data_IF_219668498061
#
_entry.id   IF_219668498061
#
_cell.length_a   1.000
_cell.length_b   1.000
_cell.length_c   1.000
_cell.angle_alpha   90.00
_cell.angle_beta   90.00
_cell.angle_gamma   90.00
#
_symmetry.space_group_name_H-M   'P 1'
#
loop_
_entity.id
_entity.type
_entity.pdbx_description
1 polymer ?
#
# COMPACT_ATOMS: atom_id res chain seq x y z
N UNK A 1 3.42 5.93 -12.48
CA UNK A 1 1.56 6.29 -11.75
C UNK A 1 0.70 5.11 -11.97
N UNK A 2 0.75 4.50 -13.54
CA UNK A 2 0.13 3.58 -14.45
C UNK A 2 -0.30 2.24 -13.25
N UNK A 3 1.08 1.41 -13.48
CA UNK A 3 1.48 0.44 -12.26
C UNK A 3 1.08 0.31 -10.95
N UNK A 4 1.46 1.55 -10.71
CA UNK A 4 0.74 1.83 -8.90
C UNK A 4 -0.63 1.84 -9.06
N UNK A 5 -1.37 2.55 -9.72
CA UNK A 5 -2.83 2.28 -9.69
C UNK A 5 -3.41 0.70 -10.18
N UNK A 6 -2.28 0.40 -11.28
CA UNK A 6 -3.20 -1.50 -11.75
C UNK A 6 -3.37 -2.26 -10.64
N UNK A 7 -1.88 -2.33 -9.89
CA UNK A 7 -1.79 -3.10 -8.89
C UNK A 7 -2.39 -2.37 -7.59
N UNK A 8 -2.35 -1.71 -7.03
CA UNK A 8 -3.37 -1.49 -5.86
C UNK A 8 -4.51 -1.90 -6.11
N UNK A 9 -5.70 -1.39 -7.39
CA UNK A 9 -6.87 -1.56 -7.72
C UNK A 9 -7.03 -3.11 -7.83
N UNK A 10 -6.12 -3.83 -8.31
CA UNK A 10 -5.94 -5.55 -8.17
C UNK A 10 -5.99 -6.17 -6.97
N UNK A 11 -5.31 -5.48 -6.24
CA UNK A 11 -4.93 -6.04 -5.06
C UNK A 11 -6.78 -5.75 -4.14
N UNK A 12 -6.88 -4.37 -4.33
CA UNK A 12 -8.39 -3.72 -3.67
C UNK A 12 -9.67 -4.75 -4.41
N UNK A 13 -9.44 -5.44 -5.50
CA UNK A 13 -10.31 -6.11 -6.20
C UNK A 13 -10.04 -7.58 -5.69
N UNK A 14 -9.06 -8.34 -5.59
CA UNK A 14 -8.50 -9.47 -4.93
C UNK A 14 -9.57 -9.61 -3.67
N UNK A 15 -8.78 -8.69 -2.62
CA UNK A 15 -9.25 -8.28 -1.31
C UNK A 15 -11.22 -8.51 -1.07
N UNK A 16 -11.90 -7.33 -1.66
CA UNK A 16 -13.00 -7.44 -1.89
C UNK A 16 -14.05 -8.61 -2.39
N UNK A 17 -13.40 -9.20 -3.51
CA UNK A 17 -14.13 -10.17 -4.11
C UNK A 17 -13.87 -11.31 -3.17
N UNK A 18 -13.03 -11.59 -2.38
CA UNK A 18 -12.56 -12.80 -1.31
C UNK A 18 -13.40 -12.16 0.02
N UNK A 19 -13.40 -11.15 0.32
CA UNK A 19 -14.90 -11.03 1.64
C UNK A 19 -16.15 -11.12 1.43
N UNK A 20 -16.44 -10.99 0.36
CA UNK A 20 -17.78 -11.28 -0.56
C UNK A 20 -18.10 -13.33 -0.30
N UNK A 21 -16.70 -13.56 -0.96
CA UNK A 21 -16.87 -15.54 -0.78
C UNK A 21 -17.17 -15.93 0.26
N UNK A 22 -16.23 -14.82 1.17
CA UNK A 22 -16.05 -16.18 2.72
C UNK A 22 -16.88 -15.21 4.04
N UNK A 23 -17.02 -14.20 3.46
CA UNK A 23 -18.09 -13.57 4.67
C UNK A 23 -19.70 -13.62 4.07
N UNK A 24 -20.20 -13.99 2.87
CA UNK A 24 -21.16 -14.28 2.75
C UNK A 24 -22.30 -12.74 3.04
N UNK A 25 -23.32 -13.03 3.63
CA UNK A 25 -23.82 -11.99 4.05
C UNK A 25 -23.53 -10.88 4.79
N UNK A 26 -22.23 -11.01 5.27
CA UNK A 26 -21.58 -10.23 6.05
C UNK A 26 -20.31 -9.42 5.08
N UNK A 27 -20.08 -9.81 3.90
CA UNK A 27 -19.25 -9.50 3.02
C UNK A 27 -18.88 -7.68 3.11
N UNK A 28 -20.09 -7.16 3.05
CA UNK A 28 -20.18 -6.22 2.92
C UNK A 28 -19.74 -4.81 4.14
N UNK A 29 -20.06 -5.42 5.24
CA UNK A 29 -19.60 -4.72 6.84
C UNK A 29 -18.38 -5.01 6.96
N UNK A 30 -17.69 -6.50 6.42
CA UNK A 30 -16.01 -6.56 6.60
C UNK A 30 -15.17 -5.91 5.56
N UNK A 31 -15.62 -4.93 4.20
CA UNK A 31 -15.30 -4.48 3.07
C UNK A 31 -15.14 -3.31 3.57
N UNK A 32 -16.40 -2.42 4.60
CA UNK A 32 -16.25 -1.32 5.29
C UNK A 32 -15.38 -0.96 6.34
N UNK A 33 -15.54 -2.37 7.15
CA UNK A 33 -14.17 -2.21 8.09
C UNK A 33 -12.97 -1.85 7.59
N UNK A 34 -12.51 -2.97 6.71
CA UNK A 34 -11.41 -3.00 6.06
C UNK A 34 -11.13 -1.54 4.89
N UNK A 35 -11.84 -0.93 4.79
CA UNK A 35 -12.01 0.74 3.98
C UNK A 35 -11.84 1.59 4.82
N UNK A 36 -12.31 1.34 6.09
CA UNK A 36 -11.74 2.47 7.22
C UNK A 36 -10.46 2.17 7.91
N UNK A 37 -10.09 0.99 7.80
CA UNK A 37 -8.69 0.80 8.20
C UNK A 37 -7.64 0.89 7.10
N UNK A 38 -7.54 0.90 6.03
CA UNK A 38 -7.11 1.61 5.21
C UNK A 38 -6.67 3.14 5.25
N UNK A 39 -8.30 3.69 5.52
CA UNK A 39 -8.18 5.26 5.42
C UNK A 39 -7.28 5.67 6.64
N UNK A 40 -6.86 4.74 7.55
CA UNK A 40 -6.47 5.38 8.90
C UNK A 40 -5.02 5.11 8.62
N UNK A 41 -4.61 4.10 8.11
CA UNK A 41 -3.28 3.67 7.32
C UNK A 41 -2.65 4.31 6.65
N UNK A 42 -3.45 5.11 5.90
CA UNK A 42 -2.90 5.90 4.96
C UNK A 42 -2.42 7.55 6.24
N UNK A 43 -3.22 8.03 6.93
CA UNK A 43 -2.73 9.27 7.79
C UNK A 43 -1.51 8.76 8.57
N UNK A 44 -1.29 7.31 9.08
CA UNK A 44 -0.19 6.90 9.78
C UNK A 44 0.75 6.87 8.88
N UNK A 45 0.66 6.51 7.22
CA UNK A 45 1.64 6.73 6.30
C UNK A 45 2.24 7.81 6.28
N UNK A 46 2.10 9.08 6.38
CA UNK A 46 2.26 10.41 6.64
C UNK A 46 3.00 10.59 8.03
N UNK A 47 3.01 10.24 8.91
CA UNK A 47 3.39 10.10 10.37
C UNK A 47 5.21 9.52 9.93
N UNK A 48 6.00 10.07 10.01
CA UNK A 48 7.16 9.95 9.81
C UNK A 48 7.45 8.63 10.92
N UNK A 49 7.36 8.99 11.99
CA UNK A 49 7.35 8.28 13.36
C UNK A 49 6.58 6.61 12.94
N UNK A 50 5.26 6.83 12.56
CA UNK A 50 5.04 5.19 12.47
C UNK A 50 5.25 4.63 10.99
N UNK A 51 5.24 5.57 10.42
CA UNK A 51 6.26 5.22 8.43
C UNK A 51 7.50 4.23 8.67
N UNK A 52 8.34 4.77 10.14
CA UNK A 52 9.74 4.02 9.81
C UNK A 52 9.31 2.37 11.02
N UNK A 53 8.46 2.98 11.80
CA UNK A 53 7.87 1.75 12.76
C UNK A 53 7.52 0.56 11.92
N UNK A 54 7.38 0.81 10.87
CA UNK A 54 6.80 -0.05 9.31
C UNK A 54 4.96 -0.19 9.54
N UNK A 55 4.01 0.46 10.84
CA UNK A 55 2.87 0.45 10.94
C UNK A 55 2.00 0.40 9.80
N UNK A 56 2.30 1.30 8.88
CA UNK A 56 1.60 1.52 7.55
C UNK A 56 2.25 0.57 6.52
N UNK A 57 2.69 -0.30 6.62
CA UNK A 57 3.28 -1.12 5.59
C UNK A 57 2.33 -2.44 5.78
N UNK A 58 1.22 -2.41 6.58
CA UNK A 58 -0.28 -3.85 6.64
C UNK A 58 -1.39 -2.80 5.75
N UNK A 59 -0.90 -1.91 5.28
CA UNK A 59 -1.85 -0.98 3.79
C UNK A 59 -1.71 -1.57 2.81
N UNK A 60 -2.67 -1.61 1.98
CA UNK A 60 -2.49 -1.74 0.76
C UNK A 60 -2.18 -0.54 -0.39
N UNK A 61 -3.27 0.44 0.28
CA UNK A 61 -1.96 2.23 -0.31
C UNK A 61 -1.21 2.62 0.35
N UNK A 62 -0.44 2.15 1.08
CA UNK A 62 1.35 2.74 1.39
C UNK A 62 2.08 1.87 0.58
N UNK A 63 1.85 0.51 0.08
CA UNK A 63 2.45 0.13 -1.05
C UNK A 63 2.05 0.44 -2.26
N UNK A 64 1.19 0.64 -2.16
CA UNK A 64 0.45 1.71 -4.02
C UNK A 64 1.31 2.88 -4.08
N UNK A 65 1.49 3.57 -2.73
CA UNK A 65 2.01 4.96 -2.61
C UNK A 65 3.98 4.94 -2.53
N UNK A 66 4.30 4.01 -2.19
CA UNK A 66 5.83 3.37 -1.78
C UNK A 66 6.51 3.65 -3.41
N UNK A 67 5.44 2.90 -4.52
CA UNK A 67 5.77 2.80 -6.22
C UNK A 67 5.80 4.40 -6.46
N UNK A 68 5.34 5.39 -6.08
CA UNK A 68 5.24 6.74 -6.34
C UNK A 68 6.36 7.29 -6.06
N UNK A 69 6.40 7.44 -4.46
CA UNK A 69 7.55 7.96 -3.78
C UNK A 69 8.73 7.66 -4.44
N UNK A 70 9.14 6.13 -4.25
CA UNK A 70 10.35 5.43 -5.16
C UNK A 70 10.96 6.17 -6.55
N UNK A 71 9.74 5.85 -7.70
CA UNK A 71 9.98 6.65 -8.83
C UNK A 71 10.00 7.95 -9.06
N UNK A 72 9.70 8.83 -8.35
CA UNK A 72 10.04 10.21 -7.58
C UNK A 72 11.23 10.55 -7.52
N UNK A 73 11.74 9.98 -6.24
CA UNK A 73 13.39 9.78 -5.74
C UNK A 73 14.33 8.79 -7.00
N UNK A 74 14.06 8.14 -8.08
CA UNK A 74 14.35 8.04 -9.44
C UNK A 74 14.45 8.86 -10.76
N UNK A 75 13.21 9.88 -11.04
CA UNK A 75 13.23 10.68 -11.85
C UNK A 75 13.89 11.95 -11.37
N UNK A 76 13.53 12.40 -10.23
CA UNK A 76 14.12 13.83 -9.49
C UNK A 76 15.61 13.78 -8.91
N UNK A 77 16.47 14.18 -10.25
CA UNK A 77 17.96 13.63 -9.30
C UNK A 77 18.52 14.93 -8.38
N UNK A 78 17.39 15.90 -8.02
CA UNK A 78 17.45 17.34 -7.41
C UNK A 78 16.70 17.17 -6.06
N UNK A 79 16.16 16.28 -5.57
CA UNK A 79 15.57 15.37 -4.45
C UNK A 79 15.75 15.49 -2.76
N UNK A 80 17.39 15.68 -2.69
CA UNK A 80 18.58 15.74 -1.85
C UNK A 80 18.24 17.18 -1.07
N UNK A 81 18.21 18.34 -2.28
CA UNK A 81 18.39 19.09 -2.31
C UNK A 81 17.16 20.12 -2.01
N UNK A 82 15.74 19.74 -2.66
CA UNK A 82 14.57 20.02 -2.27
C UNK A 82 14.08 19.30 -0.63
N UNK A 83 14.23 18.22 -0.74
CA UNK A 83 14.20 17.93 0.82
C UNK A 83 15.15 18.97 2.15
N UNK A 84 16.09 19.28 1.63
CA UNK A 84 17.07 20.16 2.58
C UNK A 84 16.44 21.55 3.09
N UNK A 85 15.79 21.71 1.45
CA UNK A 85 15.10 23.48 1.58
C UNK A 85 14.07 23.08 2.09
N UNK A 86 13.00 22.66 2.18
CA UNK A 86 11.76 21.76 2.60
C UNK A 86 12.41 22.23 3.90
N UNK A 87 12.89 21.94 4.73
CA UNK A 87 13.27 21.56 6.10
C UNK A 87 13.53 23.37 6.74
N UNK A 88 14.09 23.67 5.88
CA UNK A 88 14.38 25.37 6.06
C UNK A 88 13.31 26.42 6.07
N UNK A 89 12.06 25.65 5.33
CA UNK A 89 11.19 26.52 5.47
C UNK A 89 9.89 26.22 6.51
N UNK A 90 9.35 24.60 6.47
CA UNK A 90 8.54 23.97 7.49
C UNK A 90 9.08 22.65 7.15
N UNK A 91 8.78 22.09 8.76
CA UNK A 91 8.77 20.96 9.24
C UNK A 91 7.71 20.09 8.49
N UNK A 92 6.21 20.46 8.26
CA UNK A 92 5.14 20.03 7.89
C UNK A 92 5.52 19.97 5.74
N UNK A 93 6.04 20.79 5.71
CA UNK A 93 6.88 20.21 4.16
C UNK A 93 8.08 19.58 3.53
N UNK A 94 8.69 19.63 5.00
CA UNK A 94 9.68 18.62 4.69
C UNK A 94 8.82 16.91 4.69
N UNK A 95 7.68 16.93 5.60
CA UNK A 95 7.39 15.63 5.36
C UNK A 95 6.49 14.50 4.24
N UNK A 96 6.50 16.20 3.65
CA UNK A 96 6.54 15.62 1.72
C UNK A 96 7.62 14.42 1.17
N UNK A 97 9.00 15.33 1.77
CA UNK A 97 10.00 14.58 1.08
C UNK A 97 10.57 13.38 1.75
N UNK A 98 9.63 12.09 2.52
CA UNK A 98 9.83 11.09 2.91
C UNK A 98 11.19 10.59 2.39
N UNK A 99 12.02 9.24 2.90
CA UNK A 99 12.74 9.03 1.73
C UNK A 99 11.98 7.62 1.47
N UNK A 100 12.56 6.90 0.43
CA UNK A 100 11.80 5.50 0.29
C UNK A 100 11.77 4.66 1.32
N UNK A 101 10.28 4.13 1.75
CA UNK A 101 10.58 2.91 2.86
C UNK A 101 10.80 1.30 1.71
N UNK A 102 11.50 0.22 2.60
CA UNK A 102 11.68 0.24 3.73
C UNK A 102 13.48 0.20 3.57
N UNK A 103 14.13 0.25 2.19
CA UNK A 103 15.39 0.66 2.33
C UNK A 103 15.91 2.13 2.23
N UNK A 104 17.30 2.49 1.74
CA UNK A 104 17.62 4.06 1.23
C UNK A 104 17.57 3.69 -0.01
N UNK A 105 17.46 2.64 -0.54
CA UNK A 105 17.58 2.25 -2.33
C UNK A 105 16.09 2.46 -3.19
N UNK A 106 15.52 3.70 -3.75
CA UNK A 106 14.46 3.63 -4.20
C UNK A 106 13.84 2.51 -4.73
N UNK A 107 15.26 2.23 -6.39
CA UNK A 107 14.91 0.58 -6.91
C UNK A 107 14.20 -0.65 -6.29
N UNK A 108 15.28 -0.65 -5.03
CA UNK A 108 14.28 -1.67 -4.66
C UNK A 108 13.52 -1.72 -3.99
N UNK A 109 13.05 -0.51 -3.33
CA UNK A 109 11.85 -0.29 -2.70
C UNK A 109 10.30 0.07 -3.65
N UNK A 110 10.67 0.16 -5.07
CA UNK A 110 9.95 0.28 -5.92
C UNK A 110 9.41 -1.79 -6.04
N UNK A 111 10.59 -2.18 -6.55
CA UNK A 111 10.28 -3.62 -7.05
C UNK A 111 9.53 -4.04 -5.24
N UNK A 112 10.17 -4.02 -4.38
CA UNK A 112 9.80 -4.56 -3.09
C UNK A 112 8.08 -4.14 -3.29
N UNK A 113 8.02 -3.34 -3.19
CA UNK A 113 6.29 -2.83 -3.67
C UNK A 113 5.23 -3.64 -4.64
N UNK A 114 6.09 -3.57 -5.72
CA UNK A 114 5.36 -4.27 -6.49
C UNK A 114 5.03 -5.66 -6.05
N UNK A 115 6.55 -6.34 -5.73
CA UNK A 115 6.28 -7.93 -5.41
C UNK A 115 5.29 -8.22 -3.62
N UNK A 116 5.11 -7.17 -3.13
CA UNK A 116 4.17 -7.18 -1.95
C UNK A 116 2.88 -7.15 -2.77
N UNK A 117 2.50 -6.26 -3.34
CA UNK A 117 1.19 -6.14 -4.11
C UNK A 117 0.49 -7.14 -5.02
N UNK A 118 1.67 -8.12 -5.53
CA UNK A 118 1.42 -8.99 -5.96
C UNK A 118 1.47 -10.25 -5.04
N UNK A 119 2.08 -10.28 -3.86
CA UNK A 119 1.52 -11.72 -3.04
C UNK A 119 0.15 -11.13 -2.22
N UNK A 120 0.15 -9.94 -1.82
CA UNK A 120 -1.59 -9.76 -1.26
C UNK A 120 -2.79 -10.07 -2.14
N UNK A 121 -2.16 -9.63 -3.32
CA UNK A 121 -3.22 -10.50 -4.63
C UNK A 121 -3.50 -11.95 -4.44
N UNK A 122 -2.13 -12.37 -4.61
CA UNK A 122 -2.38 -14.00 -4.87
C UNK A 122 -2.47 -14.90 -3.30
N UNK A 123 -2.53 -13.90 -2.57
CA UNK A 123 -2.90 -14.81 -1.16
C UNK A 123 -4.37 -14.89 -1.26
N UNK A 124 -4.92 -13.71 -1.93
CA UNK A 124 -6.60 -13.53 -1.34
C UNK A 124 -7.23 -14.30 -2.69
N UNK A 125 -6.64 -14.26 -3.68
CA UNK A 125 -7.24 -15.29 -4.68
C UNK A 125 -6.82 -16.25 -4.14
N UNK A 126 -5.56 -17.16 -3.26
CA UNK A 126 -6.28 -18.37 -3.43
C UNK A 126 -7.07 -18.58 -2.29
N UNK A 127 -7.24 -17.64 -1.25
CA UNK A 127 -8.01 -17.42 -0.34
C UNK A 127 -9.82 -17.94 -0.58
N UNK A 128 -9.77 -16.86 -1.89
CA UNK A 128 -10.82 -17.17 -2.20
C UNK A 128 -11.53 -18.69 -3.04
N UNK A 129 -10.53 -19.19 -4.25
CA UNK A 129 -10.08 -20.28 -4.68
C UNK A 129 -11.05 -21.36 -3.57
N UNK A 130 -10.17 -21.41 -2.16
CA UNK A 130 -10.05 -22.73 -1.42
C UNK A 130 -11.87 -22.57 -0.38
N UNK A 131 -12.05 -21.32 -0.76
CA UNK A 131 -13.80 -21.34 0.23
C UNK A 131 -14.82 -21.49 -0.91
N UNK A 132 -14.36 -21.23 -2.09
CA UNK A 132 -15.52 -21.92 -2.78
C UNK A 132 -15.60 -23.46 -3.45
N UNK A 133 -13.87 -24.26 -3.19
CA UNK A 133 -14.36 -25.84 -3.04
C UNK A 133 -14.91 -26.27 -2.07
N UNK A 134 -14.79 -25.62 -1.40
CA UNK A 134 -15.41 -25.97 0.15
C UNK A 134 -16.89 -26.13 0.17
N UNK A 135 -17.57 -25.36 -0.61
CA UNK A 135 -18.98 -24.90 -1.34
C UNK A 135 -19.58 -25.84 -2.01
N UNK A 136 -18.48 -26.66 -2.57
CA UNK A 136 -19.24 -27.63 -3.99
C UNK A 136 -19.22 -29.25 -3.61
N UNK A 137 -18.46 -29.14 -2.30
CA UNK A 137 -18.54 -30.59 -1.60
C UNK A 137 -19.25 -31.01 -0.10
N UNK A 138 -20.09 -29.61 0.16
CA UNK A 138 -21.06 -29.97 0.78
C UNK A 138 -22.38 -30.08 -0.35
#
# INVERSE_FOLDING_TARGET
VLIATFLTVLAYGAVFITFGIVAGRYGVLVALMFAVWEFFMMFLAMIGTTRDMGIASLSISFWGSEIINSTAWLVWGDFAMMSGQSLAVDIALWTVWYSPFPTTSPLLNLVISIVVLLIITGLFIMIGQSSFKNRELN
#
